data_IF_490396854039
#
_entry.id   IF_490396854039
#
_cell.length_a   1.000
_cell.length_b   1.000
_cell.length_c   1.000
_cell.angle_alpha   90.00
_cell.angle_beta   90.00
_cell.angle_gamma   90.00
#
_symmetry.space_group_name_H-M   'P 1'
#
loop_
_entity.id
_entity.type
_entity.pdbx_description
1 polymer ?
#
# COMPACT_ATOMS: atom_id res chain seq x y z
N UNK A 1 15.37 2.92 -13.19
CA UNK A 1 15.19 3.94 -13.58
C UNK A 1 14.27 4.25 -12.42
N UNK A 2 14.34 5.41 -11.58
CA UNK A 2 13.50 5.74 -10.44
C UNK A 2 11.94 6.55 -11.17
N UNK A 3 10.91 6.17 -11.21
CA UNK A 3 9.66 6.49 -11.42
C UNK A 3 9.60 7.74 -10.54
N UNK A 4 9.81 8.77 -11.22
CA UNK A 4 9.21 9.90 -10.21
C UNK A 4 8.30 10.68 -10.51
N UNK A 5 6.89 10.74 -9.63
CA UNK A 5 6.17 11.81 -9.66
C UNK A 5 6.00 13.09 -9.74
N UNK A 6 5.46 13.54 -10.36
CA UNK A 6 5.55 15.53 -10.58
C UNK A 6 4.49 15.66 -10.32
N UNK A 7 3.85 16.80 -9.45
CA UNK A 7 2.55 17.20 -9.04
C UNK A 7 3.22 18.97 -10.06
N UNK A 8 2.07 19.30 -10.93
CA UNK A 8 2.23 20.38 -11.51
C UNK A 8 1.37 21.61 -10.65
N UNK A 9 1.90 22.25 -10.10
CA UNK A 9 1.18 23.85 -9.13
C UNK A 9 1.10 24.66 -10.16
N UNK A 10 -0.15 24.95 -10.51
CA UNK A 10 -0.61 26.44 -11.50
C UNK A 10 -0.96 27.79 -10.47
N UNK A 11 -0.41 28.80 -10.52
CA UNK A 11 -0.79 30.06 -9.80
C UNK A 11 -1.80 30.38 -10.73
N UNK A 12 -2.80 31.34 -10.29
CA UNK A 12 -3.71 32.49 -11.18
C UNK A 12 -3.13 32.97 -11.55
N UNK A 13 -1.88 33.21 -11.91
CA UNK A 13 -0.86 34.16 -12.71
C UNK A 13 -0.48 33.60 -13.42
N UNK A 14 -1.21 32.22 -13.48
CA UNK A 14 -0.16 31.29 -15.47
C UNK A 14 0.95 31.11 -14.69
N UNK A 15 1.49 30.84 -13.68
CA UNK A 15 2.54 30.58 -13.67
C UNK A 15 2.63 28.88 -13.24
N UNK A 16 3.63 28.21 -13.70
CA UNK A 16 3.70 26.62 -13.63
C UNK A 16 4.91 26.57 -12.77
N UNK A 17 4.78 25.94 -11.80
CA UNK A 17 5.55 25.61 -10.92
C UNK A 17 5.84 23.58 -10.69
N UNK A 18 6.56 22.98 -10.92
CA UNK A 18 6.43 21.22 -10.81
C UNK A 18 7.57 21.13 -9.43
N UNK A 19 6.94 20.55 -9.03
CA UNK A 19 6.97 20.01 -7.52
C UNK A 19 7.27 17.99 -7.75
N UNK A 20 8.38 17.55 -7.19
CA UNK A 20 8.31 16.54 -7.16
C UNK A 20 7.83 15.61 -5.75
N UNK A 21 7.12 14.88 -6.03
CA UNK A 21 6.47 13.78 -5.06
C UNK A 21 7.34 12.96 -4.37
N UNK A 22 6.55 12.46 -3.45
CA UNK A 22 7.08 11.35 -2.59
C UNK A 22 6.73 10.04 -3.62
N UNK A 23 7.81 9.32 -3.99
CA UNK A 23 7.32 8.13 -5.13
C UNK A 23 7.69 6.52 -4.23
N UNK A 24 8.00 6.85 -2.84
CA UNK A 24 7.93 5.99 -1.74
C UNK A 24 6.90 6.23 -0.79
N UNK A 25 6.97 5.04 -0.40
CA UNK A 25 5.99 5.29 0.98
C UNK A 25 6.84 5.47 2.07
N UNK A 26 6.36 6.43 3.12
CA UNK A 26 7.71 6.70 4.61
C UNK A 26 7.55 5.73 5.49
N UNK A 27 9.03 4.90 5.86
CA UNK A 27 9.14 4.00 6.38
C UNK A 27 8.00 4.34 7.88
N UNK A 28 8.30 3.20 8.70
CA UNK A 28 7.25 2.77 10.16
C UNK A 28 5.86 3.31 10.27
N UNK A 29 5.23 2.96 8.85
CA UNK A 29 4.14 3.49 8.52
C UNK A 29 3.74 4.81 9.29
N UNK A 30 4.36 5.68 9.05
CA UNK A 30 4.39 7.68 9.51
C UNK A 30 4.20 8.28 8.12
N UNK A 31 3.33 9.50 8.12
CA UNK A 31 2.62 9.97 7.05
C UNK A 31 3.02 10.75 6.36
N UNK A 32 3.55 11.05 5.87
CA UNK A 32 3.77 12.38 5.28
C UNK A 32 3.03 13.37 4.50
N UNK A 33 3.48 14.42 5.02
CA UNK A 33 2.84 15.96 4.74
C UNK A 33 3.58 17.05 4.35
N UNK A 34 3.13 17.64 3.54
CA UNK A 34 3.88 19.00 2.71
C UNK A 34 2.61 19.77 2.38
N UNK A 35 3.03 21.11 2.65
CA UNK A 35 2.30 22.12 2.43
C UNK A 35 2.60 22.96 1.20
N UNK A 36 1.18 23.38 0.67
CA UNK A 36 1.44 24.47 -0.58
C UNK A 36 1.16 25.62 -0.08
N UNK A 37 1.93 26.90 -0.43
CA UNK A 37 1.47 27.89 0.22
C UNK A 37 0.90 29.02 -1.43
N UNK A 38 -0.09 29.48 -1.65
CA UNK A 38 -0.51 29.89 -2.50
C UNK A 38 -0.96 31.76 -1.98
N UNK A 39 -0.45 31.99 -0.88
CA UNK A 39 -0.68 33.39 -0.47
C UNK A 39 0.29 33.96 -0.71
N UNK A 40 0.35 35.29 -0.98
CA UNK A 40 1.29 36.29 -1.26
C UNK A 40 2.24 36.72 0.01
N UNK A 41 1.68 36.27 0.97
CA UNK A 41 2.72 36.11 2.41
C UNK A 41 3.11 35.18 2.58
N UNK A 42 4.12 35.36 3.62
CA UNK A 42 5.04 34.38 4.38
C UNK A 42 4.14 33.30 5.43
N UNK A 43 3.78 32.06 5.31
CA UNK A 43 2.98 31.11 6.41
C UNK A 43 3.92 30.33 6.95
N UNK A 44 3.95 30.47 8.31
CA UNK A 44 3.74 29.83 9.30
C UNK A 44 3.67 28.36 9.94
N UNK A 45 4.01 27.48 9.56
CA UNK A 45 3.45 25.88 10.14
C UNK A 45 4.00 25.60 11.34
N UNK A 46 3.40 24.93 12.33
CA UNK A 46 3.72 24.52 13.58
C UNK A 46 4.27 23.17 13.46
N UNK A 47 4.37 22.70 12.69
CA UNK A 47 4.90 21.25 12.56
C UNK A 47 6.03 20.50 12.11
N UNK A 48 6.95 21.43 12.43
CA UNK A 48 8.05 21.38 12.17
C UNK A 48 8.95 22.05 10.54
N UNK A 49 7.75 22.61 9.62
CA UNK A 49 8.12 22.68 8.91
C UNK A 49 8.79 24.24 8.55
N UNK A 50 8.01 25.21 9.63
CA UNK A 50 8.81 26.42 9.89
C UNK A 50 8.14 27.22 8.58
N UNK A 51 8.92 28.44 8.49
CA UNK A 51 8.11 29.84 7.44
C UNK A 51 8.39 28.92 6.07
N UNK A 52 7.16 29.35 5.26
CA UNK A 52 7.16 28.66 3.66
C UNK A 52 7.01 30.42 3.03
N UNK A 53 7.93 30.39 1.96
CA UNK A 53 7.99 31.30 0.99
C UNK A 53 6.44 31.39 0.28
N UNK A 54 6.15 32.81 0.29
CA UNK A 54 4.62 33.10 -0.98
C UNK A 54 4.82 32.24 -1.82
N UNK A 55 3.62 31.93 -2.89
CA UNK A 55 3.63 30.70 -4.11
C UNK A 55 4.57 29.63 -3.82
N UNK A 56 5.48 29.13 -2.76
CA UNK A 56 5.93 27.88 -2.88
C UNK A 56 6.08 27.19 -2.25
N UNK A 57 6.32 25.76 -1.98
CA UNK A 57 5.99 24.21 -1.40
C UNK A 57 7.29 24.18 -0.33
N UNK A 58 6.77 23.31 0.88
CA UNK A 58 7.32 22.97 1.52
C UNK A 58 7.77 21.68 1.26
N UNK A 59 9.13 21.27 2.09
CA UNK A 59 9.36 19.76 2.26
C UNK A 59 8.38 18.94 2.81
N UNK A 60 8.23 17.54 2.48
CA UNK A 60 7.64 16.62 3.70
C UNK A 60 8.03 16.61 4.97
N UNK A 61 6.89 16.33 5.76
CA UNK A 61 7.14 17.01 7.22
C UNK A 61 6.86 15.29 7.42
N UNK A 62 7.10 14.52 8.60
CA UNK A 62 7.06 13.19 8.84
C UNK A 62 6.11 13.20 9.94
N UNK A 63 4.98 12.49 10.33
CA UNK A 63 3.67 12.95 11.22
C UNK A 63 3.35 11.13 11.67
N UNK A 64 2.84 11.21 13.22
CA UNK A 64 2.22 9.83 13.00
C UNK A 64 1.25 9.72 13.01
N UNK A 65 1.09 8.28 13.08
CA UNK A 65 -0.76 8.45 12.69
C UNK A 65 -1.67 8.35 14.15
N UNK A 66 -2.97 8.60 13.60
CA UNK A 66 -4.17 9.80 14.57
C UNK A 66 -4.36 10.65 13.54
N UNK A 67 -5.21 11.37 14.91
CA UNK A 67 -5.30 12.83 14.47
C UNK A 67 -4.46 13.97 14.57
N UNK A 68 -3.87 14.30 13.45
CA UNK A 68 -2.51 15.41 13.21
C UNK A 68 -3.53 16.77 13.55
N UNK A 69 -3.34 17.30 14.38
CA UNK A 69 -3.53 18.87 14.76
C UNK A 69 -2.69 19.94 14.05
N UNK A 70 -2.75 20.72 13.25
CA UNK A 70 -2.13 21.65 12.82
C UNK A 70 -2.42 23.08 12.84
N UNK A 71 -1.42 24.06 13.30
CA UNK A 71 -1.84 25.51 13.28
C UNK A 71 -1.47 26.63 12.23
N UNK A 72 -1.99 27.14 11.33
CA UNK A 72 -1.07 27.70 10.07
C UNK A 72 -1.32 29.33 10.90
N UNK A 73 -0.44 29.87 10.68
CA UNK A 73 0.15 31.76 11.32
C UNK A 73 0.33 31.91 10.26
N UNK A 74 -0.12 33.22 10.32
CA UNK A 74 0.15 34.30 8.90
C UNK A 74 1.61 35.28 10.13
N UNK A 75 2.40 35.75 9.30
CA UNK A 75 3.13 37.51 9.98
C UNK A 75 1.97 38.37 10.54
N UNK A 76 0.81 38.05 10.34
CA UNK A 76 -0.27 39.24 10.77
C UNK A 76 -0.15 38.89 12.47
N UNK A 77 -0.32 37.80 12.95
CA UNK A 77 -0.28 36.90 14.08
C UNK A 77 -2.04 36.33 14.33
N UNK A 78 -2.79 36.30 13.48
CA UNK A 78 -3.77 35.23 13.26
C UNK A 78 -3.25 34.04 12.96
N UNK A 79 -4.53 33.03 13.37
CA UNK A 79 -3.95 31.42 13.44
C UNK A 79 -4.90 30.75 13.17
N UNK A 80 -5.15 29.80 12.43
CA UNK A 80 -6.09 28.96 11.55
C UNK A 80 -5.91 27.15 12.25
N UNK A 81 -6.54 26.56 13.31
CA UNK A 81 -6.34 25.42 13.49
C UNK A 81 -7.00 24.10 12.59
N UNK A 82 -6.24 23.32 12.24
CA UNK A 82 -7.17 21.96 11.55
C UNK A 82 -6.47 21.10 12.00
N UNK A 83 -7.58 19.98 11.87
CA UNK A 83 -7.33 18.66 11.95
C UNK A 83 -7.53 17.40 11.03
N UNK A 84 -6.83 16.55 11.17
CA UNK A 84 -6.85 15.57 10.02
C UNK A 84 -6.49 14.10 10.60
N UNK A 85 -7.79 13.48 10.54
CA UNK A 85 -7.41 11.78 10.90
C UNK A 85 -6.09 11.21 9.31
N UNK A 86 -4.98 10.64 10.14
CA UNK A 86 -3.91 10.32 9.34
C UNK A 86 -3.81 8.55 9.42
N UNK A 87 -4.25 8.35 8.01
CA UNK A 87 -4.03 6.49 8.24
C UNK A 87 -2.75 6.35 8.43
N UNK A 88 -2.51 4.80 8.00
CA UNK A 88 -1.01 3.99 7.64
C UNK A 88 -0.15 4.42 6.61
N UNK A 89 0.76 5.16 6.64
CA UNK A 89 1.94 5.29 5.48
C UNK A 89 1.28 5.81 4.73
N UNK A 90 0.63 6.89 4.35
CA UNK A 90 -0.10 7.66 3.81
C UNK A 90 0.66 9.14 3.47
N UNK A 91 0.49 10.21 2.30
CA UNK A 91 1.16 10.96 1.84
C UNK A 91 0.06 12.32 1.19
N UNK A 92 0.36 12.88 1.76
CA UNK A 92 -0.33 14.31 1.36
C UNK A 92 -0.24 15.71 1.12
N UNK A 93 -0.99 16.08 0.91
CA UNK A 93 -0.85 17.83 0.17
C UNK A 93 -1.87 18.60 0.51
N UNK A 94 -1.10 19.58 1.30
CA UNK A 94 -2.09 20.26 1.66
C UNK A 94 -2.38 21.64 0.68
N UNK A 95 -3.03 22.30 -0.29
CA UNK A 95 -2.95 23.52 -1.06
C UNK A 95 -3.52 24.52 0.15
N UNK A 96 -3.10 25.58 0.30
CA UNK A 96 -4.07 26.58 0.91
C UNK A 96 -4.11 27.86 0.20
N UNK A 97 -5.31 28.02 -0.72
CA UNK A 97 -5.32 29.06 -1.84
C UNK A 97 -5.38 30.39 -1.74
N UNK A 98 -5.20 30.99 -2.43
CA UNK A 98 -4.52 32.44 -2.27
C UNK A 98 -6.01 33.74 -1.41
N UNK A 99 -7.00 32.96 -1.44
CA UNK A 99 -8.74 33.38 -1.05
C UNK A 99 -8.69 32.72 0.19
N UNK A 100 -7.38 32.47 1.10
CA UNK A 100 -7.43 32.12 2.32
C UNK A 100 -7.22 33.01 3.08
N UNK A 101 -8.38 33.41 4.15
CA UNK A 101 -8.24 34.25 5.32
C UNK A 101 -7.75 34.05 6.94
N UNK A 102 -6.74 33.96 7.06
CA UNK A 102 -6.09 33.85 8.48
C UNK A 102 -7.13 34.17 9.71
N UNK A 103 -7.81 33.25 10.41
CA UNK A 103 -8.77 34.55 11.57
C UNK A 103 -10.37 34.08 11.64
N UNK A 104 -10.71 33.57 10.33
CA UNK A 104 -12.21 33.21 10.27
C UNK A 104 -12.09 32.00 11.63
N UNK A 105 -13.50 31.32 11.78
CA UNK A 105 -13.28 30.42 12.61
C UNK A 105 -13.62 29.22 11.53
N UNK A 106 -13.94 29.13 10.46
CA UNK A 106 -14.10 28.03 9.43
C UNK A 106 -13.05 28.40 8.17
N UNK A 107 -11.51 28.53 8.26
CA UNK A 107 -10.65 28.65 7.95
C UNK A 107 -10.26 27.21 7.10
N UNK A 108 -10.64 26.50 7.94
CA UNK A 108 -10.42 24.67 7.54
C UNK A 108 -10.78 24.36 6.30
N UNK A 109 -12.09 25.53 6.02
CA UNK A 109 -12.73 24.15 4.82
C UNK A 109 -12.07 25.12 2.99
N UNK A 110 -11.20 25.75 3.61
CA UNK A 110 -10.85 26.61 2.89
C UNK A 110 -9.56 25.59 2.03
N UNK A 111 -8.86 24.99 3.01
CA UNK A 111 -7.79 23.99 2.88
C UNK A 111 -8.16 23.12 2.05
N UNK A 112 -7.65 22.52 0.41
CA UNK A 112 -7.60 21.66 -0.43
C UNK A 112 -6.46 20.32 0.06
N UNK A 113 -7.08 19.32 0.19
CA UNK A 113 -6.06 18.41 0.43
C UNK A 113 -6.01 17.39 -0.64
N UNK A 114 -4.87 17.02 -0.93
CA UNK A 114 -4.29 16.31 -2.76
C UNK A 114 -3.96 14.63 -1.40
N UNK A 115 -4.56 13.19 -2.09
CA UNK A 115 -3.90 12.39 -1.45
C UNK A 115 -2.55 12.25 -2.55
N UNK A 116 -1.81 12.03 -1.84
CA UNK A 116 -0.55 11.44 -2.99
C UNK A 116 -0.29 10.12 -2.89
N UNK A 117 -0.71 9.50 -1.70
CA UNK A 117 -0.44 8.11 -1.28
C UNK A 117 -1.43 7.75 -0.72
N UNK A 118 -2.21 6.72 -1.27
CA UNK A 118 -3.31 6.14 -0.24
C UNK A 118 -3.14 5.54 0.94
N UNK A 119 -3.64 5.85 2.04
CA UNK A 119 -3.58 4.87 3.52
C UNK A 119 -3.96 3.21 2.86
N UNK A 120 -2.27 2.85 3.71
CA UNK A 120 -2.99 1.54 3.98
C UNK A 120 -4.49 0.93 4.76
N UNK A 121 -5.69 0.42 3.70
CA UNK A 121 -6.69 -0.19 4.27
C UNK A 121 -7.09 -1.46 4.46
N UNK A 122 -5.92 -2.44 4.82
CA UNK A 122 -5.93 -3.65 5.14
C UNK A 122 -5.29 -3.48 6.58
N UNK A 123 -5.41 -3.91 7.22
CA UNK A 123 -4.91 -4.92 8.57
C UNK A 123 -4.33 -5.86 8.13
N UNK A 124 -3.20 -6.22 8.03
CA UNK A 124 -2.32 -7.42 7.42
C UNK A 124 -3.03 -8.84 8.23
N UNK A 125 -3.24 -8.93 9.60
CA UNK A 125 -3.94 -9.77 10.30
C UNK A 125 -5.12 -9.69 9.68
N UNK A 126 -6.25 -9.54 8.61
CA UNK A 126 -7.10 -9.49 7.96
C UNK A 126 -7.02 -11.07 7.21
N UNK A 127 -5.49 -11.42 6.82
CA UNK A 127 -5.10 -12.53 6.29
C UNK A 127 -5.26 -13.91 6.92
N UNK A 128 -5.07 -13.38 7.92
CA UNK A 128 -5.31 -14.63 9.02
C UNK A 128 -6.53 -15.15 8.98
N UNK A 129 -6.96 -14.62 9.16
CA UNK A 129 -8.60 -15.70 8.91
C UNK A 129 -8.83 -16.29 7.79
N UNK A 130 -8.58 -15.79 6.22
CA UNK A 130 -8.81 -16.39 5.24
C UNK A 130 -7.64 -17.41 4.97
N UNK A 131 -6.59 -17.65 5.59
CA UNK A 131 -5.73 -18.71 5.23
C UNK A 131 -5.96 -19.44 6.57
N UNK A 132 -6.55 -19.54 7.77
CA UNK A 132 -6.78 -20.22 8.49
C UNK A 132 -8.19 -21.05 8.27
N UNK A 133 -8.84 -20.08 7.32
CA UNK A 133 -10.58 -21.00 7.00
C UNK A 133 -10.19 -22.03 5.75
N UNK A 134 -9.14 -21.63 4.71
CA UNK A 134 -8.84 -22.23 3.68
C UNK A 134 -8.33 -23.15 3.80
N UNK A 135 -7.12 -23.44 4.85
CA UNK A 135 -6.38 -24.52 5.95
C UNK A 135 -7.55 -25.25 6.34
N UNK A 136 -8.19 -24.93 6.54
CA UNK A 136 -9.79 -25.86 7.69
C UNK A 136 -10.06 -26.94 6.45
N UNK A 137 -11.08 -25.69 5.86
CA UNK A 137 -11.53 -26.50 4.65
C UNK A 137 -10.52 -27.80 3.47
N UNK A 138 -9.68 -27.45 3.68
CA UNK A 138 -8.87 -28.03 2.88
C UNK A 138 -8.43 -29.67 3.75
N UNK A 139 -8.37 -29.51 5.31
CA UNK A 139 -7.75 -30.68 5.66
C UNK A 139 -9.05 -31.30 6.35
N UNK A 140 -10.01 -30.52 6.29
CA UNK A 140 -11.83 -31.13 7.05
C UNK A 140 -12.17 -31.94 5.80
N UNK A 141 -11.94 -31.29 4.67
CA UNK A 141 -12.78 -32.02 3.51
C UNK A 141 -12.30 -33.26 3.01
N UNK A 142 -10.85 -32.79 3.11
CA UNK A 142 -9.48 -34.28 2.71
C UNK A 142 -10.21 -35.67 3.81
N UNK A 143 -9.95 -34.63 4.99
CA UNK A 143 -10.11 -36.17 5.97
C UNK A 143 -11.64 -36.88 5.85
N UNK A 144 -12.44 -36.12 6.01
CA UNK A 144 -14.10 -36.30 5.75
C UNK A 144 -14.16 -37.21 4.66
N UNK A 145 -13.57 -36.55 3.13
CA UNK A 145 -13.77 -37.77 2.30
C UNK A 145 -13.16 -38.51 1.80
N UNK A 146 -11.99 -38.94 2.77
CA UNK A 146 -11.21 -40.14 3.01
C UNK A 146 -11.82 -41.30 3.98
N UNK A 147 -12.60 -40.32 5.08
CA UNK A 147 -13.02 -41.60 6.12
C UNK A 147 -14.43 -41.88 5.46
N UNK A 148 -15.26 -41.50 4.99
CA UNK A 148 -16.46 -41.54 3.85
C UNK A 148 -16.13 -42.95 3.06
N UNK A 149 -14.99 -42.42 2.19
CA UNK A 149 -14.37 -43.58 1.31
C UNK A 149 -13.76 -44.83 1.95
N UNK A 150 -13.07 -44.94 2.99
CA UNK A 150 -12.91 -45.54 4.21
C UNK A 150 -13.88 -46.76 4.55
N UNK A 151 -14.97 -45.77 5.01
CA UNK A 151 -16.45 -46.54 5.50
C UNK A 151 -17.15 -47.46 4.71
N UNK A 152 -17.07 -47.22 3.26
CA UNK A 152 -17.55 -47.50 2.24
C UNK A 152 -16.89 -48.49 1.88
N UNK A 153 -15.41 -48.61 1.37
CA UNK A 153 -14.28 -49.65 0.55
C UNK A 153 -13.94 -50.75 1.45
N UNK A 154 -13.49 -51.90 1.19
CA UNK A 154 -13.18 -53.22 1.40
C UNK A 154 -11.47 -52.94 1.43
N UNK A 155 -10.90 -54.28 1.92
CA UNK A 155 -9.55 -53.32 2.72
C UNK A 155 -8.03 -54.15 1.92
N UNK A 156 -8.83 -53.33 0.68
CA UNK A 156 -7.44 -53.39 -0.74
C UNK A 156 -7.02 -51.59 -1.21
N UNK A 157 -7.72 -50.99 -1.05
CA UNK A 157 -7.60 -49.51 -1.68
C UNK A 157 -6.47 -48.42 -0.96
N UNK A 158 -5.53 -49.10 0.24
CA UNK A 158 -4.34 -47.97 0.19
C UNK A 158 -3.85 -47.62 -0.70
N UNK A 159 -3.59 -48.23 -1.99
CA UNK A 159 -2.92 -47.66 -2.98
C UNK A 159 -3.61 -46.84 -3.85
N UNK A 160 -5.08 -46.72 -3.72
CA UNK A 160 -5.89 -45.63 -4.48
C UNK A 160 -6.01 -44.18 -3.63
N UNK A 161 -6.05 -44.41 -2.61
CA UNK A 161 -6.02 -42.93 -2.09
C UNK A 161 -4.72 -42.41 -1.85
N UNK A 162 -3.59 -43.34 -2.18
CA UNK A 162 -2.24 -42.45 -2.47
C UNK A 162 -2.23 -42.36 -3.87
N UNK A 163 -2.70 -42.91 -4.73
CA UNK A 163 -3.05 -42.56 -6.40
C UNK A 163 -3.49 -41.13 -6.47
N UNK A 164 -4.95 -40.71 -5.13
CA UNK A 164 -5.65 -39.86 -4.93
C UNK A 164 -4.99 -38.68 -4.52
N UNK A 165 -3.84 -38.41 -4.01
CA UNK A 165 -3.41 -37.33 -3.42
C UNK A 165 -2.50 -37.07 -4.26
N UNK A 166 -1.66 -37.97 -5.12
CA UNK A 166 -0.64 -37.85 -6.04
C UNK A 166 -1.26 -36.94 -7.15
N UNK A 167 -2.98 -37.63 -8.01
CA UNK A 167 -3.31 -36.80 -8.62
C UNK A 167 -3.83 -35.20 -8.45
N UNK A 168 -4.27 -35.21 -6.87
CA UNK A 168 -4.82 -33.46 -7.03
C UNK A 168 -3.17 -32.77 -6.82
N UNK A 169 -1.93 -33.21 -6.40
CA UNK A 169 -0.82 -32.97 -6.81
C UNK A 169 -0.38 -32.16 -8.21
N UNK A 170 -0.76 -33.38 -8.92
CA UNK A 170 -0.79 -33.09 -10.42
C UNK A 170 -1.71 -32.11 -10.88
N UNK A 171 -2.94 -32.32 -10.56
CA UNK A 171 -3.83 -30.68 -11.25
C UNK A 171 -3.44 -29.63 -10.38
N UNK A 172 -3.11 -29.31 -9.58
CA UNK A 172 -2.48 -28.17 -8.60
C UNK A 172 -1.28 -27.79 -9.39
N UNK A 173 -0.85 -28.44 -9.57
CA UNK A 173 0.52 -27.77 -10.24
C UNK A 173 0.41 -27.78 -12.22
N UNK A 174 -0.66 -28.43 -12.61
CA UNK A 174 -1.12 -28.06 -13.78
C UNK A 174 -2.05 -26.55 -13.63
N UNK A 175 -3.09 -26.11 -12.74
CA UNK A 175 -3.39 -24.98 -12.45
C UNK A 175 -2.34 -23.84 -12.54
N UNK A 176 -1.27 -24.12 -11.48
CA UNK A 176 0.07 -23.08 -11.34
C UNK A 176 0.56 -22.53 -12.97
N UNK A 177 0.82 -23.40 -13.39
CA UNK A 177 1.56 -23.35 -14.68
C UNK A 177 0.60 -22.59 -15.42
N UNK A 178 -0.69 -22.41 -15.94
CA UNK A 178 -1.89 -22.14 -16.46
C UNK A 178 -1.73 -20.55 -15.86
N UNK A 179 -1.62 -20.52 -14.74
CA UNK A 179 -1.93 -19.05 -13.87
C UNK A 179 -0.56 -18.31 -14.21
N UNK A 180 0.45 -18.63 -14.22
CA UNK A 180 1.85 -18.29 -14.27
C UNK A 180 1.82 -17.78 -15.76
N UNK A 181 1.66 -18.21 -16.72
CA UNK A 181 1.36 -17.95 -18.31
C UNK A 181 0.18 -16.81 -18.35
N UNK A 182 -0.82 -17.42 -18.43
CA UNK A 182 -2.13 -16.07 -18.19
C UNK A 182 -1.80 -14.43 -17.33
N UNK A 183 -1.33 -14.52 -16.23
CA UNK A 183 -0.94 -13.44 -14.99
C UNK A 183 0.31 -12.61 -15.77
N UNK A 184 0.61 -12.58 -16.68
CA UNK A 184 2.24 -12.13 -17.36
C UNK A 184 2.60 -11.12 -15.93
N UNK A 185 3.12 -12.36 -15.08
CA UNK A 185 4.06 -11.85 -14.15
C UNK A 185 5.04 -11.43 -14.29
N UNK A 186 5.50 -10.13 -13.76
CA UNK A 186 6.72 -9.45 -13.90
C UNK A 186 8.15 -10.31 -14.18
N UNK A 187 9.04 -10.53 -14.60
CA UNK A 187 10.32 -11.17 -14.60
C UNK A 187 10.65 -12.15 -13.46
N UNK A 188 10.87 -11.19 -12.21
CA UNK A 188 11.29 -11.63 -11.10
C UNK A 188 10.51 -13.09 -10.53
N UNK A 189 9.30 -13.27 -10.35
CA UNK A 189 8.57 -14.10 -10.14
C UNK A 189 8.56 -15.68 -10.87
N UNK A 190 9.36 -15.54 -12.14
CA UNK A 190 9.53 -16.39 -13.02
C UNK A 190 10.54 -17.18 -13.14
N UNK A 191 11.88 -15.99 -12.68
CA UNK A 191 13.52 -16.27 -12.55
C UNK A 191 13.23 -17.44 -11.05
N UNK A 192 12.95 -17.22 -10.35
CA UNK A 192 12.47 -17.57 -8.85
C UNK A 192 12.05 -19.12 -9.12
N UNK A 193 10.94 -19.18 -10.34
CA UNK A 193 10.04 -20.75 -9.80
C UNK A 193 10.89 -21.75 -11.48
N UNK A 194 11.93 -20.80 -12.44
CA UNK A 194 12.91 -21.44 -12.80
C UNK A 194 14.10 -21.78 -11.88
N UNK A 195 14.82 -21.52 -11.30
CA UNK A 195 15.67 -21.71 -10.66
C UNK A 195 15.55 -22.77 -9.84
N UNK A 196 14.42 -22.71 -9.11
CA UNK A 196 13.71 -23.85 -8.03
C UNK A 196 13.80 -25.26 -8.91
N UNK A 197 13.40 -24.89 -9.95
CA UNK A 197 12.91 -26.01 -11.25
C UNK A 197 14.19 -26.38 -11.72
N UNK A 198 14.58 -25.90 -11.98
CA UNK A 198 16.53 -26.41 -12.29
C UNK A 198 17.55 -26.88 -11.18
N UNK A 199 16.95 -26.58 -9.69
CA UNK A 199 18.01 -26.73 -9.10
C UNK A 199 17.42 -28.06 -8.20
N UNK A 200 16.06 -28.45 -8.37
CA UNK A 200 15.07 -30.03 -8.21
C UNK A 200 15.68 -30.68 -9.27
N UNK A 201 15.92 -30.41 -10.75
CA UNK A 201 16.55 -31.62 -11.57
C UNK A 201 17.48 -31.82 -11.27
N UNK A 202 18.72 -31.07 -10.60
CA UNK A 202 20.08 -31.15 -10.86
C UNK A 202 20.55 -31.78 -9.11
N UNK A 203 19.37 -32.00 -8.33
CA UNK A 203 19.47 -33.12 -7.43
C UNK A 203 18.92 -34.57 -7.47
N UNK A 204 18.22 -34.45 -8.38
CA UNK A 204 16.89 -35.59 -8.46
C UNK A 204 18.33 -36.38 -10.17
N UNK A 205 19.39 -36.00 -10.72
CA UNK A 205 20.08 -36.30 -11.54
C UNK A 205 21.60 -36.86 -10.90
N UNK A 206 21.84 -36.97 -9.65
CA UNK A 206 22.93 -37.21 -9.11
C UNK A 206 23.20 -38.78 -8.14
N UNK A 207 21.72 -39.51 -8.26
CA UNK A 207 21.59 -40.93 -8.03
C UNK A 207 21.50 -41.92 -9.01
N UNK A 208 22.48 -41.70 -10.14
CA UNK A 208 22.69 -42.85 -11.04
C UNK A 208 23.97 -42.81 -11.40
#
# INVERSE_FOLDING_TARGET
MSQTRRTALVSPTLDMNLVYDLSKKPDDGMNAIRFVNGLGSVLNVTLGVGDIAPLSVSNYSLVPQGKAEFTIMDSGGASCLYSKELGFGSAFTLVIPSTFTIGSPDCWQAIQVVEDIQPNTIHMGWQIPQYFLMTAGEVVFSVTGLEFSYSQAPSNMKSVLQAGWLFTVAVGNIIVLIVAEAAQLPDQVTTDLLTSRTLYNLLNNTDH
#
